data_IF_680936582248
#
_entry.id   IF_680936582248
#
_cell.length_a   1.000
_cell.length_b   1.000
_cell.length_c   1.000
_cell.angle_alpha   90.00
_cell.angle_beta   90.00
_cell.angle_gamma   90.00
#
_symmetry.space_group_name_H-M   'P 1'
#
loop_
_entity.id
_entity.type
_entity.pdbx_description
1 polymer ?
#
# COMPACT_ATOMS: atom_id res chain seq x y z
N UNK A 1 16.40 -7.81 -6.21
CA UNK A 1 15.48 -6.01 -6.21
C UNK A 1 16.99 -5.61 -5.50
N UNK A 2 16.81 -4.18 -5.33
CA UNK A 2 17.89 -3.24 -4.86
C UNK A 2 17.34 -2.64 -3.69
N UNK A 3 17.81 -2.45 -2.67
CA UNK A 3 17.41 -1.49 -1.78
C UNK A 3 16.39 -0.20 -1.74
N UNK A 4 16.81 0.34 -2.57
CA UNK A 4 16.53 1.37 -3.59
C UNK A 4 15.09 1.34 -4.24
N UNK A 5 14.41 -0.18 -4.29
CA UNK A 5 13.38 -0.51 -5.24
C UNK A 5 12.85 -0.67 -3.69
N UNK A 6 12.95 -1.27 -3.32
CA UNK A 6 11.82 -1.51 -1.80
C UNK A 6 11.84 -0.61 -0.93
N UNK A 7 12.63 0.48 -1.16
CA UNK A 7 12.00 1.80 -0.27
C UNK A 7 11.28 2.81 -1.35
N UNK A 8 11.45 2.57 -2.52
CA UNK A 8 10.46 3.20 -3.47
C UNK A 8 9.12 2.44 -3.09
N UNK A 9 8.90 1.23 -3.21
CA UNK A 9 7.77 0.49 -3.64
C UNK A 9 7.19 1.12 -2.00
N UNK A 10 7.95 0.97 -0.99
CA UNK A 10 7.07 1.37 0.98
C UNK A 10 6.39 2.54 0.38
N UNK A 11 7.28 3.75 -0.14
CA UNK A 11 6.84 5.12 -0.46
C UNK A 11 5.23 4.95 -1.05
N UNK A 12 5.39 4.18 -2.50
CA UNK A 12 4.17 4.25 -3.22
C UNK A 12 3.62 3.40 -2.61
N UNK A 13 3.33 2.64 -1.29
CA UNK A 13 2.65 2.21 -0.70
C UNK A 13 1.42 3.11 0.54
N UNK A 14 2.43 4.03 0.70
CA UNK A 14 1.87 4.72 1.70
C UNK A 14 1.34 5.88 1.00
N UNK A 15 1.68 6.45 -0.11
CA UNK A 15 0.53 7.29 -0.90
C UNK A 15 -0.64 6.94 -1.04
N UNK A 16 -0.43 5.43 -2.14
CA UNK A 16 -1.76 4.97 -2.42
C UNK A 16 -2.44 4.66 -1.26
N UNK A 17 -2.69 4.10 -0.19
CA UNK A 17 -3.13 4.30 1.28
C UNK A 17 -3.85 5.75 1.01
N UNK A 18 -2.85 6.72 1.73
CA UNK A 18 -3.71 8.03 1.87
C UNK A 18 -4.31 8.61 0.80
N UNK A 19 -4.45 8.06 -0.96
CA UNK A 19 -5.05 8.75 -1.45
C UNK A 19 -6.41 7.59 -1.28
N UNK A 20 -6.21 6.04 -1.11
CA UNK A 20 -7.19 5.48 -1.00
C UNK A 20 -8.34 6.06 0.20
N UNK A 21 -7.50 6.48 1.61
CA UNK A 21 -8.83 7.22 2.89
C UNK A 21 -9.23 8.29 2.10
N UNK A 22 -8.92 9.15 1.73
CA UNK A 22 -8.86 10.47 0.98
C UNK A 22 -10.31 10.21 0.09
N UNK A 23 -9.98 8.84 -1.06
CA UNK A 23 -11.29 8.74 -2.03
C UNK A 23 -12.65 8.15 -1.48
N UNK A 24 -12.25 7.59 -0.44
CA UNK A 24 -13.34 7.08 0.61
C UNK A 24 -13.94 8.12 1.32
N UNK A 25 -13.44 8.49 2.10
CA UNK A 25 -13.62 10.19 2.72
C UNK A 25 -14.61 10.88 1.72
N UNK A 26 -13.79 11.50 0.50
CA UNK A 26 -14.98 12.41 -0.34
C UNK A 26 -15.76 11.54 -1.30
N UNK A 27 -15.78 9.80 -1.24
CA UNK A 27 -17.60 9.28 -1.43
C UNK A 27 -18.45 9.20 -0.97
N UNK A 28 -18.06 9.12 0.36
CA UNK A 28 -18.98 9.45 1.77
C UNK A 28 -19.80 10.98 1.70
N UNK A 29 -19.23 11.74 1.36
CA UNK A 29 -19.34 13.13 1.88
C UNK A 29 -20.28 13.86 0.39
N UNK A 30 -19.68 13.45 -1.08
CA UNK A 30 -20.11 13.30 -2.45
C UNK A 30 -21.34 12.96 -2.51
N UNK A 31 -22.34 13.71 -2.61
CA UNK A 31 -23.93 13.51 -3.03
C UNK A 31 -24.19 13.33 -4.19
N UNK A 32 -24.77 12.83 -5.17
CA UNK A 32 -25.37 13.10 -6.43
C UNK A 32 -26.40 11.76 -6.81
N UNK A 33 -27.33 12.27 -7.28
CA UNK A 33 -28.38 11.36 -7.94
C UNK A 33 -29.45 10.82 -6.26
N UNK A 34 -29.07 11.78 -5.43
CA UNK A 34 -30.30 11.77 -4.22
C UNK A 34 -29.67 10.98 -3.19
N UNK A 35 -27.92 10.22 -3.48
CA UNK A 35 -27.30 9.46 -2.58
C UNK A 35 -25.79 10.26 -2.23
N UNK A 36 -25.26 9.67 -1.42
CA UNK A 36 -23.44 9.51 -1.58
C UNK A 36 -23.11 8.70 -2.49
N UNK A 37 -22.12 9.27 -3.24
CA UNK A 37 -22.07 8.40 -4.35
C UNK A 37 -21.23 7.48 -3.61
N UNK A 38 -20.65 6.99 -3.06
CA UNK A 38 -19.97 5.88 -1.75
C UNK A 38 -21.32 4.90 -2.33
N UNK A 39 -23.08 4.85 -2.41
CA UNK A 39 -23.65 4.07 -2.78
C UNK A 39 -23.89 3.48 -4.02
N UNK A 40 -23.44 4.22 -4.89
CA UNK A 40 -23.50 4.03 -6.19
C UNK A 40 -21.85 2.56 -6.27
N UNK A 41 -22.71 1.68 -7.44
CA UNK A 41 -21.78 0.16 -7.29
C UNK A 41 -20.65 0.51 -8.04
N UNK A 42 -20.38 1.51 -9.09
CA UNK A 42 -19.62 2.01 -9.65
C UNK A 42 -18.17 1.91 -9.19
N UNK A 43 -18.65 3.05 -8.18
CA UNK A 43 -17.83 3.58 -7.19
C UNK A 43 -17.13 2.74 -6.16
N UNK A 44 -18.24 2.09 -5.96
CA UNK A 44 -17.74 0.86 -5.02
C UNK A 44 -16.82 -0.24 -5.77
N UNK A 45 -17.03 -0.37 -7.18
CA UNK A 45 -15.99 -1.39 -7.65
C UNK A 45 -14.82 -0.04 -7.86
N UNK A 46 -14.50 0.58 -8.26
CA UNK A 46 -13.13 1.93 -8.42
C UNK A 46 -12.45 1.80 -6.85
N UNK A 47 -13.19 1.77 -5.65
CA UNK A 47 -12.51 1.80 -4.35
C UNK A 47 -11.88 0.70 -3.92
N UNK A 48 -12.95 -0.77 -4.41
CA UNK A 48 -12.21 -2.01 -3.74
C UNK A 48 -11.13 -2.22 -4.85
N UNK A 49 -11.07 -1.67 -6.24
CA UNK A 49 -10.09 -2.03 -7.22
C UNK A 49 -8.90 -1.39 -6.67
N UNK A 50 -9.00 -0.11 -5.81
CA UNK A 50 -7.67 0.34 -5.39
C UNK A 50 -7.32 0.15 -4.17
N UNK A 51 -8.37 -0.54 -3.18
CA UNK A 51 -8.05 -1.17 -2.24
C UNK A 51 -7.30 -3.06 -2.47
N UNK A 52 -7.38 -3.22 -3.83
CA UNK A 52 -6.78 -4.89 -3.97
C UNK A 52 -5.46 -4.10 -4.03
N UNK A 53 -5.30 -2.87 -5.32
CA UNK A 53 -3.89 -2.51 -5.57
C UNK A 53 -3.16 -2.22 -4.91
N UNK A 54 -3.56 -1.47 -3.43
CA UNK A 54 -2.78 -0.82 -2.14
C UNK A 54 -2.19 -1.98 -1.36
N UNK A 55 -3.40 -3.01 -1.17
CA UNK A 55 -2.91 -4.19 -0.53
C UNK A 55 -2.09 -5.14 -1.11
N UNK A 56 -2.06 -5.44 -2.16
CA UNK A 56 -1.17 -6.17 -3.64
C UNK A 56 0.03 -5.72 -3.29
N UNK A 57 0.45 -4.23 -3.41
CA UNK A 57 1.50 -3.63 -3.43
C UNK A 57 2.62 -3.60 -1.99
N UNK A 58 1.89 -4.01 -1.31
CA UNK A 58 2.22 -4.16 0.18
C UNK A 58 2.97 -5.06 0.83
N UNK A 59 2.29 -6.48 -0.11
CA UNK A 59 2.60 -7.75 0.44
C UNK A 59 4.16 -7.98 -0.36
N UNK A 60 4.07 -7.54 -1.86
CA UNK A 60 5.03 -7.85 -2.71
C UNK A 60 6.51 -7.44 -2.40
N UNK A 61 6.49 -6.07 -1.63
CA UNK A 61 8.13 -5.73 -1.12
C UNK A 61 8.72 -6.44 -0.04
N UNK A 62 7.59 -6.67 1.05
CA UNK A 62 7.70 -7.36 2.25
C UNK A 62 7.88 -9.08 1.66
N UNK A 63 7.69 -9.21 0.49
CA UNK A 63 7.99 -10.78 0.25
C UNK A 63 9.36 -10.94 0.33
N UNK A 64 9.80 -9.86 -1.11
CA UNK A 64 10.83 -9.72 -1.87
C UNK A 64 12.10 -9.19 -0.71
N UNK A 65 12.02 -8.75 0.31
CA UNK A 65 12.28 -7.76 1.02
C UNK A 65 13.15 -9.13 2.42
N UNK A 66 12.17 -10.24 2.61
CA UNK A 66 12.07 -11.69 3.34
C UNK A 66 12.95 -12.35 2.76
N UNK A 67 12.86 -12.22 1.50
CA UNK A 67 13.54 -13.55 0.58
C UNK A 67 15.35 -13.04 0.49
N UNK A 68 15.31 -11.79 0.27
CA UNK A 68 16.55 -11.10 0.71
C UNK A 68 17.62 -10.83 1.63
N UNK A 69 16.52 -10.94 3.21
CA UNK A 69 17.12 -11.27 4.26
C UNK A 69 17.28 -12.74 4.79
N UNK A 70 16.79 -13.62 4.11
CA UNK A 70 16.91 -15.12 4.11
C UNK A 70 18.48 -15.51 3.22
N UNK A 71 18.87 -14.94 2.25
CA UNK A 71 19.59 -15.07 1.17
C UNK A 71 21.27 -14.19 1.90
N UNK A 72 21.04 -13.32 2.79
CA UNK A 72 22.21 -12.63 3.13
C UNK A 72 22.08 -12.39 4.91
N UNK A 73 22.34 -13.47 5.74
CA UNK A 73 22.30 -14.24 6.94
C UNK A 73 23.28 -12.70 7.59
N UNK A 74 24.72 -12.66 6.66
CA UNK A 74 25.55 -11.87 7.70
C UNK A 74 25.58 -10.53 7.72
N UNK A 75 24.15 -9.95 7.56
CA UNK A 75 23.95 -8.31 7.40
C UNK A 75 23.41 -8.35 8.76
N UNK A 76 23.19 -9.39 9.38
CA UNK A 76 22.69 -9.53 10.79
C UNK A 76 23.65 -9.02 11.79
N UNK A 77 23.88 -8.39 12.54
CA UNK A 77 24.78 -7.84 13.18
C UNK A 77 26.22 -7.39 12.94
N UNK A 78 26.05 -5.63 13.13
CA UNK A 78 27.25 -5.19 13.79
C UNK A 78 27.04 -5.39 15.16
N UNK A 79 27.94 -5.92 15.67
CA UNK A 79 27.95 -6.21 17.81
C UNK A 79 28.29 -4.84 17.85
N UNK A 80 28.23 -3.71 18.12
CA UNK A 80 28.43 -2.26 19.09
C UNK A 80 28.11 -2.81 20.23
N UNK A 81 28.51 -3.55 20.89
CA UNK A 81 29.06 -3.90 21.84
C UNK A 81 30.09 -4.86 22.39
N UNK A 82 31.35 -3.83 22.39
CA UNK A 82 32.76 -4.63 23.44
C UNK A 82 33.00 -3.12 24.18
#
# INVERSE_FOLDING_TARGET
MTQSRIIIAAQSVGIGQSALEAAVRFAQMRESFGSPISQHQAIQFMLADMAVGVHSSRVAPMNAASLMDAENPSSKRHPLLS
#
